data_IF_499909586085
#
_entry.id   IF_499909586085
#
_cell.length_a   1.000
_cell.length_b   1.000
_cell.length_c   1.000
_cell.angle_alpha   90.00
_cell.angle_beta   90.00
_cell.angle_gamma   90.00
#
_symmetry.space_group_name_H-M   'P 1'
#
loop_
_entity.id
_entity.type
_entity.pdbx_description
1 polymer ?
#
# COMPACT_ATOMS: atom_id res chain seq x y z
N UNK A 1 3.11 -16.58 -0.63
CA UNK A 1 2.72 -14.97 -1.05
C UNK A 1 1.92 -14.51 -0.93
N UNK A 2 1.49 -13.38 -0.14
CA UNK A 2 0.06 -13.21 -0.47
C UNK A 2 -0.33 -11.59 -1.26
N UNK A 3 -1.10 -11.67 -2.53
CA UNK A 3 -1.61 -10.36 -3.24
C UNK A 3 -2.23 -9.48 -2.76
N UNK A 4 -2.64 -8.59 -2.82
CA UNK A 4 -4.17 -7.76 -2.42
C UNK A 4 -4.02 -6.81 -3.27
N UNK A 5 -5.72 -6.83 -4.08
CA UNK A 5 -5.85 -6.38 -4.84
C UNK A 5 -7.44 -5.70 -5.02
N UNK A 6 -7.44 -4.62 -6.13
CA UNK A 6 -9.31 -4.12 -6.47
C UNK A 6 -9.37 -5.25 -7.33
N UNK A 7 -10.41 -6.22 -7.56
CA UNK A 7 -10.99 -6.46 -8.83
C UNK A 7 -11.38 -5.67 -9.63
N UNK A 8 -10.90 -5.85 -10.91
CA UNK A 8 -11.58 -4.74 -12.17
C UNK A 8 -13.00 -4.69 -12.18
N UNK A 9 -13.61 -5.86 -11.79
CA UNK A 9 -14.83 -6.02 -12.45
C UNK A 9 -15.86 -6.11 -11.28
N UNK A 10 -15.55 -6.02 -10.15
CA UNK A 10 -16.55 -5.61 -8.95
C UNK A 10 -15.78 -4.51 -7.82
N UNK A 11 -15.09 -3.86 -8.24
CA UNK A 11 -14.27 -2.84 -7.01
C UNK A 11 -14.15 -3.63 -5.69
N UNK A 12 -14.19 -5.00 -5.52
CA UNK A 12 -14.36 -5.43 -4.18
C UNK A 12 -12.34 -6.00 -3.83
N UNK A 13 -12.04 -4.89 -2.50
CA UNK A 13 -10.80 -5.55 -1.95
C UNK A 13 -10.27 -7.27 -1.78
N UNK A 14 -9.81 -7.19 -2.34
CA UNK A 14 -9.39 -9.08 -2.79
C UNK A 14 -8.44 -9.27 -2.14
N UNK A 15 -8.02 -10.12 -1.25
CA UNK A 15 -6.35 -10.62 -1.08
C UNK A 15 -6.50 -12.44 -0.90
N UNK A 16 -5.55 -12.44 -1.57
CA UNK A 16 -5.24 -14.16 -1.96
C UNK A 16 -3.61 -14.43 -1.93
N UNK A 17 -3.66 -15.97 -0.92
CA UNK A 17 -2.14 -16.58 -1.51
C UNK A 17 -1.94 -16.98 -2.23
N UNK A 18 -1.22 -16.49 -3.05
CA UNK A 18 -0.28 -17.10 -4.58
C UNK A 18 0.99 -17.65 -4.55
N UNK A 19 1.16 -18.32 -5.12
CA UNK A 19 2.21 -19.44 -5.64
C UNK A 19 2.84 -18.99 -6.58
N UNK A 20 4.27 -19.42 -6.79
CA UNK A 20 4.95 -19.16 -8.36
C UNK A 20 4.41 -20.03 -9.30
N UNK A 21 3.38 -21.07 -8.84
CA UNK A 21 2.80 -21.97 -9.86
C UNK A 21 1.78 -21.35 -10.41
N UNK A 22 0.75 -20.37 -9.33
CA UNK A 22 -0.04 -19.97 -9.66
C UNK A 22 -0.36 -19.23 -11.05
N UNK A 23 -1.41 -19.88 -11.96
CA UNK A 23 -1.61 -19.10 -13.39
C UNK A 23 -2.90 -18.15 -13.86
N UNK A 24 -3.43 -18.18 -12.68
CA UNK A 24 -5.11 -17.66 -12.43
C UNK A 24 -5.44 -17.04 -11.40
N UNK A 25 -5.97 -15.91 -11.29
CA UNK A 25 -6.58 -15.50 -9.80
C UNK A 25 -7.79 -14.80 -9.98
N UNK A 26 -8.92 -15.90 -8.95
CA UNK A 26 -9.76 -15.99 -9.07
C UNK A 26 -10.61 -15.20 -8.18
N UNK A 27 -11.49 -14.42 -8.46
CA UNK A 27 -12.20 -12.86 -7.55
C UNK A 27 -12.94 -13.84 -6.90
N UNK A 28 -13.38 -13.72 -4.96
CA UNK A 28 -14.14 -14.65 -4.31
C UNK A 28 -15.65 -14.10 -4.61
N UNK A 29 -15.57 -12.53 -4.58
CA UNK A 29 -16.82 -11.70 -4.78
C UNK A 29 -17.19 -12.28 -5.88
N UNK A 30 -16.90 -11.73 -7.36
CA UNK A 30 -17.72 -11.60 -8.46
C UNK A 30 -16.84 -13.49 -9.53
N UNK A 31 -16.04 -13.72 -8.67
CA UNK A 31 -15.83 -14.97 -9.71
C UNK A 31 -15.16 -14.77 -10.98
N UNK A 32 -14.30 -13.45 -10.96
CA UNK A 32 -14.07 -13.22 -12.50
C UNK A 32 -12.49 -13.98 -12.40
N UNK A 33 -12.18 -14.46 -13.45
CA UNK A 33 -10.49 -15.02 -13.41
C UNK A 33 -9.68 -14.02 -14.34
N UNK A 34 -8.64 -13.59 -13.42
CA UNK A 34 -7.63 -12.87 -14.04
C UNK A 34 -6.44 -14.10 -14.78
N UNK A 35 -5.98 -13.99 -15.68
CA UNK A 35 -4.39 -14.60 -15.94
C UNK A 35 -3.65 -13.86 -15.75
N UNK A 36 -2.59 -14.71 -15.03
CA UNK A 36 -1.68 -13.76 -14.71
C UNK A 36 -0.15 -14.03 -15.93
N UNK A 37 0.46 -12.83 -16.40
CA UNK A 37 0.83 -12.64 -17.06
C UNK A 37 2.92 -13.61 -17.42
N UNK A 38 2.80 -14.72 -18.36
CA UNK A 38 3.44 -15.58 -18.04
C UNK A 38 5.34 -15.03 -17.56
N UNK A 39 5.59 -13.58 -17.96
CA UNK A 39 7.13 -13.02 -17.17
C UNK A 39 6.49 -12.49 -16.69
N UNK A 40 5.38 -12.43 -15.34
CA UNK A 40 4.87 -12.03 -14.30
C UNK A 40 6.16 -12.14 -12.98
N UNK A 41 6.41 -13.37 -13.07
CA UNK A 41 7.17 -14.00 -12.16
C UNK A 41 8.65 -14.78 -12.64
N UNK A 42 9.78 -14.08 -12.71
CA UNK A 42 10.93 -15.10 -12.69
C UNK A 42 11.48 -15.42 -11.54
N UNK A 43 11.56 -17.17 -11.48
CA UNK A 43 11.70 -17.69 -9.84
C UNK A 43 10.76 -17.40 -9.20
N UNK A 44 11.28 -16.90 -8.19
CA UNK A 44 10.67 -16.32 -7.18
C UNK A 44 10.41 -14.35 -6.87
N UNK A 45 10.97 -13.80 -8.21
CA UNK A 45 10.77 -12.50 -8.09
C UNK A 45 9.34 -12.06 -8.87
N UNK A 46 8.75 -10.85 -8.49
CA UNK A 46 7.65 -10.36 -8.81
C UNK A 46 8.19 -9.49 -9.81
N UNK A 47 8.10 -9.35 -11.39
CA UNK A 47 8.89 -8.79 -12.55
C UNK A 47 7.69 -7.62 -12.33
N UNK A 48 6.80 -8.05 -13.02
CA UNK A 48 5.55 -7.08 -13.35
C UNK A 48 3.76 -7.40 -12.11
N UNK A 49 3.08 -6.79 -12.28
CA UNK A 49 2.46 -6.56 -11.33
C UNK A 49 1.10 -7.97 -12.39
N UNK A 50 0.73 -8.52 -11.22
CA UNK A 50 -0.25 -9.84 -11.39
C UNK A 50 -1.63 -9.97 -11.87
N UNK A 51 -1.97 -8.40 -11.47
CA UNK A 51 -3.20 -7.99 -11.88
C UNK A 51 -3.25 -7.24 -12.67
N UNK A 52 -2.23 -6.09 -13.16
CA UNK A 52 -2.54 -5.38 -14.23
C UNK A 52 -1.05 -5.71 -14.99
N UNK A 53 -0.72 -5.62 -16.46
CA UNK A 53 0.20 -5.71 -17.21
C UNK A 53 1.01 -4.64 -17.24
N UNK A 54 1.70 -4.29 -15.85
CA UNK A 54 2.19 -3.09 -15.54
C UNK A 54 3.50 -3.32 -15.07
N UNK A 55 5.06 -2.93 -15.13
CA UNK A 55 6.51 -3.58 -15.29
C UNK A 55 6.58 -2.49 -13.79
N UNK A 56 5.67 -1.56 -13.43
CA UNK A 56 6.30 -0.32 -12.61
C UNK A 56 5.79 -0.39 -11.44
N UNK A 57 6.71 -0.87 -10.12
CA UNK A 57 6.54 -2.09 -9.02
C UNK A 57 7.58 -1.14 -8.38
N UNK A 58 7.28 -0.44 -7.06
CA UNK A 58 8.27 -0.42 -5.88
C UNK A 58 8.15 -0.55 -4.58
N UNK A 59 9.22 -0.49 -4.03
CA UNK A 59 8.92 -0.72 -2.49
C UNK A 59 8.49 0.03 -1.47
N UNK A 60 7.65 -0.63 -0.81
CA UNK A 60 6.90 0.53 0.65
C UNK A 60 6.73 -0.21 1.64
N UNK A 61 7.05 0.05 2.67
CA UNK A 61 6.77 -0.74 4.33
C UNK A 61 5.46 -0.54 4.21
N UNK A 62 5.44 -1.83 4.53
CA UNK A 62 3.89 -1.90 4.85
C UNK A 62 3.40 -1.60 6.18
N UNK A 63 3.35 -0.45 6.78
CA UNK A 63 2.92 0.22 8.47
C UNK A 63 1.43 -0.42 8.53
N UNK A 64 0.98 -0.52 9.42
CA UNK A 64 -0.32 -1.07 9.95
C UNK A 64 -0.84 0.13 10.14
N UNK A 65 -1.82 1.07 9.57
CA UNK A 65 -1.93 2.58 9.62
C UNK A 65 -2.78 2.75 10.83
N UNK A 66 -3.59 1.11 11.46
CA UNK A 66 -4.52 1.63 12.68
C UNK A 66 -3.02 1.37 14.46
N UNK A 67 -2.68 0.80 13.66
CA UNK A 67 -1.22 0.74 15.13
C UNK A 67 -0.79 1.94 14.97
N UNK A 68 -0.52 2.71 14.37
CA UNK A 68 0.23 3.85 14.21
C UNK A 68 -0.91 5.08 15.04
N UNK A 69 -1.91 5.24 14.25
CA UNK A 69 -2.93 5.75 15.01
C UNK A 69 -3.50 5.48 16.26
N UNK A 70 -3.75 4.29 16.69
CA UNK A 70 -3.31 3.71 18.13
C UNK A 70 -2.55 3.95 18.96
N UNK A 71 -1.64 4.22 18.44
CA UNK A 71 -0.15 4.60 19.10
C UNK A 71 -0.20 6.12 19.73
N UNK A 72 -0.13 6.69 18.82
CA UNK A 72 -0.67 8.44 19.00
C UNK A 72 -1.53 8.49 19.94
N UNK A 73 -2.91 7.93 19.51
CA UNK A 73 -4.00 8.32 20.44
C UNK A 73 -3.74 7.83 21.79
N UNK A 74 -2.69 6.48 22.26
CA UNK A 74 -2.16 5.90 23.93
C UNK A 74 -1.50 7.50 24.13
N UNK A 75 -0.51 7.78 23.43
CA UNK A 75 0.52 8.75 23.48
C UNK A 75 -0.21 10.22 24.06
N UNK A 76 -1.16 10.82 23.36
CA UNK A 76 -2.43 11.56 23.56
C UNK A 76 -2.68 11.77 25.03
N UNK A 77 -3.71 10.53 24.62
CA UNK A 77 -4.38 10.57 26.09
C UNK A 77 -3.64 10.39 27.57
N UNK A 78 -2.89 9.39 27.68
CA UNK A 78 -1.47 9.39 28.43
C UNK A 78 -0.62 10.58 28.97
N UNK A 79 -0.47 11.14 27.88
CA UNK A 79 0.63 12.73 28.49
C UNK A 79 -0.46 13.49 28.61
N UNK A 80 -1.46 13.88 28.45
CA UNK A 80 -2.99 14.61 28.90
C UNK A 80 -2.96 14.35 29.78
N UNK A 81 -3.35 13.36 30.77
CA UNK A 81 -3.68 12.48 31.91
C UNK A 81 -2.03 12.42 33.32
N UNK A 82 -1.29 12.83 32.63
CA UNK A 82 0.13 12.78 33.45
C UNK A 82 0.55 14.45 33.77
N UNK A 83 -0.09 15.02 32.69
CA UNK A 83 0.01 16.71 32.15
C UNK A 83 -1.04 17.46 33.08
N UNK A 84 -2.18 16.84 33.38
CA UNK A 84 -3.23 17.08 34.34
C UNK A 84 -3.10 16.79 35.96
N UNK A 85 -2.07 16.13 36.07
CA UNK A 85 -1.27 15.74 37.35
C UNK A 85 -0.52 16.42 37.64
N UNK A 86 0.08 17.57 37.29
CA UNK A 86 1.06 18.43 37.52
C UNK A 86 2.61 17.38 37.17
N UNK A 87 2.53 16.72 36.60
CA UNK A 87 3.60 15.77 36.61
C UNK A 87 4.10 15.25 35.06
N UNK A 88 5.20 16.32 35.04
CA UNK A 88 6.16 16.78 33.87
C UNK A 88 6.87 15.63 33.41
N UNK A 89 7.51 14.88 34.22
CA UNK A 89 8.52 13.71 34.15
C UNK A 89 7.63 12.71 32.95
N UNK A 90 6.53 12.52 33.56
CA UNK A 90 5.58 11.49 33.06
C UNK A 90 5.33 11.86 31.93
N UNK A 91 4.77 13.34 31.28
CA UNK A 91 4.22 13.85 30.38
C UNK A 91 5.18 13.34 29.02
N UNK A 92 6.52 13.67 29.85
CA UNK A 92 7.63 13.35 28.63
C UNK A 92 8.41 12.03 28.64
N UNK A 93 8.00 11.43 29.56
CA UNK A 93 8.28 9.91 29.51
C UNK A 93 7.41 9.01 28.73
N UNK A 94 6.20 9.57 28.67
CA UNK A 94 4.92 9.07 27.96
C UNK A 94 5.62 9.16 26.48
N UNK A 95 5.18 10.84 25.79
CA UNK A 95 6.00 11.06 24.96
C UNK A 95 7.51 10.74 24.05
N UNK A 96 7.88 10.37 24.95
CA UNK A 96 9.44 9.69 24.12
C UNK A 96 9.46 8.20 24.51
N UNK A 97 8.50 7.57 25.01
CA UNK A 97 8.18 6.18 24.83
C UNK A 97 7.54 5.87 23.76
N UNK A 98 6.23 6.72 23.33
CA UNK A 98 5.52 5.90 22.56
C UNK A 98 6.60 6.71 20.83
N UNK A 99 7.02 8.14 20.88
CA UNK A 99 8.04 8.40 20.01
C UNK A 99 8.64 6.61 19.26
N UNK A 100 9.64 6.48 20.70
CA UNK A 100 10.47 5.28 20.98
C UNK A 100 9.90 4.16 20.32
N UNK A 101 8.53 3.65 20.43
CA UNK A 101 7.67 2.36 20.23
C UNK A 101 7.71 2.52 18.45
N UNK A 102 7.24 3.97 18.01
CA UNK A 102 7.15 3.81 16.64
C UNK A 102 8.58 3.95 16.10
N UNK A 103 9.43 4.36 16.21
CA UNK A 103 10.79 4.38 15.35
C UNK A 103 11.33 2.63 15.66
N UNK A 104 11.06 1.97 16.54
CA UNK A 104 11.30 0.43 16.76
C UNK A 104 10.10 -0.51 15.74
N UNK A 105 8.57 -0.37 15.89
CA UNK A 105 7.82 -0.71 14.59
C UNK A 105 8.32 -0.49 13.21
N UNK A 106 8.92 0.82 12.89
CA UNK A 106 9.09 1.52 11.47
C UNK A 106 10.03 0.13 11.40
N UNK A 107 11.37 0.20 12.32
CA UNK A 107 12.36 -0.60 11.91
C UNK A 107 11.94 -2.22 11.52
N UNK A 108 11.23 -2.81 12.33
CA UNK A 108 10.42 -3.83 12.34
C UNK A 108 9.46 -4.28 11.36
N UNK A 109 8.60 -3.49 10.56
CA UNK A 109 7.82 -3.41 9.78
C UNK A 109 8.75 -4.20 8.67
N UNK A 110 7.88 -5.17 7.78
CA UNK A 110 8.61 -5.61 6.86
C UNK A 110 7.68 -4.86 5.57
N UNK A 111 8.83 -5.00 4.53
CA UNK A 111 8.34 -4.59 2.85
C UNK A 111 7.47 -5.06 2.17
N UNK A 112 6.73 -4.36 1.73
CA UNK A 112 5.61 -4.74 0.73
C UNK A 112 6.15 -4.18 -0.73
N UNK A 113 6.15 -4.87 -1.85
CA UNK A 113 6.04 -4.26 -3.33
C UNK A 113 4.54 -3.71 -3.70
N UNK A 114 4.29 -2.90 -4.23
CA UNK A 114 2.74 -2.12 -4.66
C UNK A 114 3.53 -1.50 -6.59
N UNK A 115 2.20 -2.16 -6.77
CA UNK A 115 1.93 -1.40 -8.55
C UNK A 115 1.97 0.42 -8.55
N UNK A 116 1.96 1.08 -8.75
CA UNK A 116 2.05 2.28 -9.73
C UNK A 116 0.37 2.87 -10.27
N UNK A 117 0.08 1.52 -11.09
CA UNK A 117 -0.82 1.69 -11.83
C UNK A 117 -2.15 1.16 -10.82
N UNK A 118 -2.08 -0.52 -10.54
CA UNK A 118 -3.58 -0.95 -9.66
C UNK A 118 -3.76 -0.58 -8.36
N UNK A 119 -2.48 -0.16 -7.93
CA UNK A 119 -2.15 0.09 -6.45
C UNK A 119 -2.36 -1.62 -5.66
N UNK A 120 -2.04 -2.57 -6.58
CA UNK A 120 -1.79 -4.09 -5.92
C UNK A 120 -0.89 -4.20 -5.14
N UNK A 121 -1.02 -4.82 -3.81
CA UNK A 121 0.07 -4.89 -2.70
C UNK A 121 0.18 -6.71 -2.91
N UNK A 122 1.88 -6.68 -2.94
CA UNK A 122 2.53 -8.05 -2.47
C UNK A 122 3.30 -8.09 -1.40
N UNK A 123 2.79 -8.72 -0.40
CA UNK A 123 3.65 -9.17 1.02
C UNK A 123 4.40 -10.65 0.39
N UNK A 124 5.57 -10.23 1.45
CA UNK A 124 6.52 -11.74 1.82
C UNK A 124 7.23 -12.23 -0.21
N UNK A 125 6.95 -11.19 -0.62
CA UNK A 125 7.81 -11.83 -1.81
C UNK A 125 9.31 -11.76 -1.93
N UNK A 126 9.96 -12.59 -2.31
CA UNK A 126 11.79 -13.00 -2.05
C UNK A 126 12.26 -12.07 -3.25
N UNK A 127 13.42 -11.35 -2.73
CA UNK A 127 14.07 -10.50 -3.32
C UNK A 127 13.65 -9.32 -4.37
N UNK A 128 13.31 -7.98 -3.51
CA UNK A 128 12.26 -7.03 -3.90
C UNK A 128 13.39 -6.05 -4.20
N UNK A 129 14.95 -5.95 -3.70
CA UNK A 129 16.25 -5.57 -3.58
C UNK A 129 16.14 -5.08 -5.50
N UNK A 130 15.92 -5.79 -6.78
CA UNK A 130 15.58 -5.13 -7.72
C UNK A 130 14.91 -4.10 -7.62
N UNK A 131 13.78 -3.55 -7.53
CA UNK A 131 12.73 -2.60 -7.52
C UNK A 131 13.22 -1.37 -6.72
N UNK A 132 12.86 -0.27 -7.11
CA UNK A 132 13.38 1.26 -6.52
C UNK A 132 12.37 1.57 -5.78
N UNK A 133 12.68 2.60 -4.85
CA UNK A 133 11.91 3.37 -3.92
C UNK A 133 10.97 4.01 -4.67
N UNK A 134 9.76 4.05 -3.95
CA UNK A 134 8.76 5.15 -4.45
C UNK A 134 9.11 6.50 -5.02
N UNK A 135 9.04 6.48 -5.93
CA UNK A 135 9.07 7.82 -7.05
C UNK A 135 7.85 8.63 -7.46
N UNK A 136 7.95 9.86 -6.72
CA UNK A 136 6.68 11.02 -7.30
C UNK A 136 6.25 11.11 -9.03
N UNK A 137 7.26 11.63 -9.21
CA UNK A 137 6.74 11.54 -10.67
C UNK A 137 6.37 10.24 -11.70
N UNK A 138 6.81 8.98 -11.72
CA UNK A 138 5.83 7.79 -11.69
C UNK A 138 4.62 7.89 -11.36
N UNK A 139 4.34 8.42 -9.99
CA UNK A 139 2.98 7.98 -9.14
C UNK A 139 2.14 9.32 -9.78
N UNK A 140 2.59 10.65 -10.25
CA UNK A 140 1.42 11.59 -10.61
C UNK A 140 1.24 11.16 -12.26
N UNK A 141 2.04 10.90 -12.86
CA UNK A 141 2.57 10.50 -14.24
C UNK A 141 0.50 9.37 -14.20
N UNK A 142 1.12 8.30 -13.24
CA UNK A 142 -0.08 7.52 -13.79
C UNK A 142 -1.31 7.93 -12.94
N UNK A 143 -1.46 8.61 -12.03
CA UNK A 143 -2.32 9.71 -11.43
C UNK A 143 -2.92 10.41 -12.91
N UNK A 144 -2.66 11.07 -13.61
CA UNK A 144 -2.54 11.90 -14.72
C UNK A 144 -3.09 11.03 -15.86
N UNK A 145 -2.63 9.90 -16.02
CA UNK A 145 -2.97 9.35 -17.05
C UNK A 145 -4.74 8.23 -16.62
N UNK A 146 -4.70 7.77 -15.96
CA UNK A 146 -5.94 7.80 -15.32
C UNK A 146 -7.25 8.49 -15.48
N UNK A 147 -6.72 9.84 -14.85
CA UNK A 147 -7.34 11.21 -15.23
C UNK A 147 -8.33 11.67 -16.57
N UNK A 148 -6.91 11.33 -17.44
CA UNK A 148 -7.28 11.81 -18.81
C UNK A 148 -8.38 10.50 -19.60
N UNK A 149 -8.07 9.09 -18.82
CA UNK A 149 -8.96 8.19 -19.55
C UNK A 149 -10.23 8.13 -18.82
N UNK A 150 -10.82 8.58 -17.51
CA UNK A 150 -11.86 9.25 -17.17
C UNK A 150 -12.67 10.27 -17.85
N UNK A 151 -11.94 11.36 -18.31
CA UNK A 151 -12.03 11.98 -19.02
C UNK A 151 -12.46 12.06 -20.78
N UNK A 152 -12.30 11.06 -20.91
CA UNK A 152 -12.66 10.62 -22.78
C UNK A 152 -13.76 9.38 -22.36
N UNK A 153 -13.51 8.91 -20.92
CA UNK A 153 -14.95 8.04 -21.01
C UNK A 153 -16.30 8.72 -20.58
N UNK A 154 -15.62 10.39 -20.12
CA UNK A 154 -17.03 11.27 -19.74
C UNK A 154 -16.80 12.51 -20.24
N UNK A 155 -16.93 12.47 -21.74
CA UNK A 155 -16.49 13.96 -22.36
C UNK A 155 -17.40 15.18 -21.43
N UNK A 156 -18.93 14.95 -21.34
CA UNK A 156 -19.93 15.76 -20.39
C UNK A 156 -19.54 16.09 -18.91
N UNK A 157 -18.30 15.48 -18.53
CA UNK A 157 -17.79 15.62 -16.93
C UNK A 157 -16.99 17.08 -17.11
N UNK A 158 -17.55 17.91 -15.83
CA UNK A 158 -16.88 19.11 -15.38
C UNK A 158 -15.15 18.70 -15.10
N UNK A 159 -14.20 19.30 -15.97
CA UNK A 159 -12.73 19.10 -15.29
C UNK A 159 -12.80 19.85 -14.04
N UNK A 160 -12.37 18.24 -13.07
CA UNK A 160 -11.78 18.88 -11.91
C UNK A 160 -10.99 20.17 -11.93
N UNK A 161 -11.21 21.31 -11.36
CA UNK A 161 -10.02 21.88 -10.73
C UNK A 161 -8.63 21.96 -9.97
N UNK A 162 -8.10 21.45 -10.69
CA UNK A 162 -6.71 20.98 -9.83
C UNK A 162 -6.22 22.62 -9.33
N UNK A 163 -6.12 22.62 -7.94
CA UNK A 163 -6.39 23.53 -6.83
C UNK A 163 -4.78 23.29 -6.68
N UNK A 164 -3.95 24.91 -6.95
CA UNK A 164 -2.61 24.80 -6.86
C UNK A 164 -2.14 24.90 -5.21
#
# INVERSE_FOLDING_TARGET
MNVTYACPACDSGVRLSFDPTTRELTCPHCNQRLEIPHDAITGKQVRRCLTCPSIDLYIRKDFPQRLGVALVGVGVLGSSIAWYNMNIYWTFGILFSTALIDVLLYMFVGDALMCYRCQAQYRGVQEMDSHGIFDLETHEKYRQMAARMANQQRPDAPVPAINE
#
